data_IF_091630034002
#
_entry.id   IF_091630034002
#
_cell.length_a   1.000
_cell.length_b   1.000
_cell.length_c   1.000
_cell.angle_alpha   90.00
_cell.angle_beta   90.00
_cell.angle_gamma   90.00
#
_symmetry.space_group_name_H-M   'P 1'
#
loop_
_entity.id
_entity.type
_entity.pdbx_description
1 polymer ?
#
# COMPACT_ATOMS: atom_id res chain seq x y z
N UNK A 1 18.82 -5.74 9.13
CA UNK A 1 18.01 -4.33 9.33
C UNK A 1 17.12 -4.72 9.59
N UNK A 2 16.19 -4.58 10.88
CA UNK A 2 15.05 -4.39 11.38
C UNK A 2 14.57 -3.38 11.81
N UNK A 3 14.68 -1.86 11.59
CA UNK A 3 14.47 -1.02 11.92
C UNK A 3 13.57 -0.32 11.05
N UNK A 4 11.79 -0.27 11.45
CA UNK A 4 10.95 0.61 11.98
C UNK A 4 9.67 0.41 12.20
N UNK A 5 9.48 -0.93 12.53
CA UNK A 5 8.04 -1.35 13.04
C UNK A 5 7.21 -0.60 13.44
N UNK A 6 7.76 0.45 14.44
CA UNK A 6 6.56 1.48 14.99
C UNK A 6 6.45 2.63 14.25
N UNK A 7 6.60 2.88 13.06
CA UNK A 7 6.77 3.83 12.61
C UNK A 7 5.31 3.99 11.61
N UNK A 8 5.28 2.64 11.07
CA UNK A 8 4.13 2.20 10.46
C UNK A 8 2.48 2.56 11.01
N UNK A 9 2.24 2.75 12.14
CA UNK A 9 0.85 3.39 13.48
C UNK A 9 1.19 5.33 12.65
N UNK A 10 2.39 5.78 12.41
CA UNK A 10 2.60 6.89 12.51
C UNK A 10 2.75 7.21 10.96
N UNK A 11 2.73 6.82 10.50
CA UNK A 11 2.99 6.88 8.67
C UNK A 11 1.59 7.27 8.22
N UNK A 12 1.41 8.07 7.04
CA UNK A 12 0.27 8.97 6.54
C UNK A 12 -0.14 7.73 5.46
N UNK A 13 -1.55 8.12 5.08
CA UNK A 13 -2.10 6.48 4.55
C UNK A 13 -1.29 6.87 2.83
N UNK A 14 -0.17 7.53 2.16
CA UNK A 14 0.44 7.53 1.04
C UNK A 14 1.51 6.66 1.25
N UNK A 15 2.09 7.11 2.58
CA UNK A 15 3.39 6.38 2.90
C UNK A 15 3.22 4.86 3.66
N UNK A 16 1.95 4.82 4.10
CA UNK A 16 1.36 2.89 3.71
C UNK A 16 1.05 2.41 2.62
N UNK A 17 0.80 2.98 1.66
CA UNK A 17 0.40 2.67 0.78
C UNK A 17 1.81 2.12 -0.51
N UNK A 18 2.64 3.45 -0.13
CA UNK A 18 4.18 3.49 -0.88
C UNK A 18 4.48 1.90 -0.51
N UNK A 19 5.02 2.06 1.05
CA UNK A 19 5.37 0.77 1.47
C UNK A 19 5.17 -0.12 1.33
N UNK A 20 3.89 -0.38 0.73
CA UNK A 20 3.35 -1.99 0.56
C UNK A 20 3.46 -2.17 -1.09
N UNK A 21 3.53 -0.35 -1.94
CA UNK A 21 4.04 -1.41 -3.03
C UNK A 21 5.70 -1.33 -3.17
N UNK A 22 6.29 -0.68 -2.42
CA UNK A 22 7.78 -1.07 -2.38
C UNK A 22 8.36 -2.54 -1.72
N UNK A 23 7.87 -2.83 -0.65
CA UNK A 23 7.69 -4.04 -0.04
C UNK A 23 7.20 -5.14 -0.75
N UNK A 24 6.31 -5.06 -1.40
CA UNK A 24 5.45 -5.96 -2.45
C UNK A 24 5.99 -6.22 -3.59
N UNK A 25 6.59 -4.86 -4.10
CA UNK A 25 7.45 -4.84 -5.49
C UNK A 25 5.66 -5.03 -6.78
N UNK A 26 4.70 -4.43 -5.56
CA UNK A 26 3.17 -4.30 -6.60
C UNK A 26 3.06 -3.05 -7.20
N UNK A 27 2.49 -2.86 -8.21
CA UNK A 27 2.16 -1.73 -9.24
C UNK A 27 0.84 -0.95 -8.22
N UNK A 28 0.26 -0.17 -9.03
CA UNK A 28 -0.69 0.81 -8.43
C UNK A 28 -1.67 -0.16 -8.83
N UNK A 29 -1.92 -0.70 -10.12
CA UNK A 29 -3.03 -1.29 -9.98
C UNK A 29 -3.22 -2.66 -9.63
N UNK A 30 -2.06 -3.71 -9.28
CA UNK A 30 -2.35 -4.57 -8.76
C UNK A 30 -2.50 -4.36 -6.99
N UNK A 31 -2.16 -3.31 -6.20
CA UNK A 31 -2.71 -2.96 -4.85
C UNK A 31 -3.99 -2.68 -4.94
N UNK A 32 -4.52 -2.14 -6.33
CA UNK A 32 -5.77 -1.76 -6.53
C UNK A 32 -6.39 -2.52 -6.37
N UNK A 33 -6.52 -3.95 -7.22
CA UNK A 33 -6.90 -4.93 -7.33
C UNK A 33 -6.93 -6.12 -5.95
N UNK A 34 -5.63 -5.96 -5.34
CA UNK A 34 -5.83 -6.47 -3.83
C UNK A 34 -6.52 -5.90 -2.72
N UNK A 35 -6.55 -4.67 -2.56
CA UNK A 35 -7.76 -3.67 -1.91
C UNK A 35 -8.82 -4.12 -2.40
N UNK A 36 -9.04 -4.88 -3.39
CA UNK A 36 -10.60 -4.25 -4.19
C UNK A 36 -11.17 -3.31 -4.11
N UNK A 37 -10.02 -2.28 -4.73
CA UNK A 37 -10.57 -0.69 -5.26
C UNK A 37 -10.14 -0.56 -6.49
N UNK A 38 -11.00 0.13 -7.25
CA UNK A 38 -10.78 0.96 -8.15
C UNK A 38 -9.36 1.59 -8.52
N UNK A 39 -8.28 1.59 -9.26
CA UNK A 39 -6.93 2.54 -9.84
C UNK A 39 -7.37 3.98 -9.39
N UNK A 40 -8.48 4.18 -9.87
CA UNK A 40 -8.92 5.77 -9.92
C UNK A 40 -9.10 6.10 -8.50
N UNK A 41 -9.53 5.10 -7.64
CA UNK A 41 -9.64 5.44 -6.10
C UNK A 41 -8.16 5.35 -5.25
N UNK A 42 -7.68 4.57 -5.11
CA UNK A 42 -6.47 4.57 -5.02
C UNK A 42 -5.03 5.46 -5.25
N UNK A 43 -5.33 6.30 -6.96
CA UNK A 43 -4.72 7.40 -7.16
C UNK A 43 -5.25 8.51 -6.15
N UNK A 44 -6.70 8.65 -5.84
CA UNK A 44 -6.84 9.66 -4.94
C UNK A 44 -6.84 9.27 -3.13
N UNK A 45 -6.03 8.55 -3.14
CA UNK A 45 -5.50 8.01 -1.88
C UNK A 45 -4.15 8.55 -1.79
N UNK A 46 -3.56 8.65 -2.85
CA UNK A 46 -2.12 8.69 -3.16
C UNK A 46 -1.54 9.93 -3.42
N UNK A 47 -3.17 10.59 -3.82
CA UNK A 47 -2.68 12.04 -4.02
C UNK A 47 -2.63 13.14 -2.59
N UNK A 48 -1.42 14.44 -2.33
CA UNK A 48 -1.48 14.61 -1.54
C UNK A 48 -2.43 15.39 -0.51
N UNK A 49 -2.49 15.57 0.89
CA UNK A 49 -3.64 16.16 1.66
C UNK A 49 -4.39 17.75 1.25
N UNK A 50 -3.40 18.33 0.55
CA UNK A 50 -3.95 19.72 -0.21
C UNK A 50 -4.42 19.78 -1.25
N UNK A 51 -4.68 18.13 -2.13
CA UNK A 51 -5.00 18.40 -3.41
C UNK A 51 -6.60 18.21 -3.50
N UNK A 52 -7.58 18.83 -3.79
CA UNK A 52 -9.14 18.91 -4.11
C UNK A 52 -9.65 17.67 -4.37
N UNK A 53 -9.05 16.64 -5.19
CA UNK A 53 -9.32 15.81 -5.31
C UNK A 53 -8.87 14.49 -4.88
N UNK A 54 -7.74 14.52 -3.11
CA UNK A 54 -7.28 13.53 -2.18
C UNK A 54 -8.98 13.34 -1.89
N UNK A 55 -8.84 12.03 -1.24
CA UNK A 55 -9.87 11.51 -0.80
C UNK A 55 -8.77 10.63 0.33
N UNK A 56 -9.63 10.58 1.68
CA UNK A 56 -9.30 9.61 2.96
C UNK A 56 -9.52 8.16 2.47
N UNK A 57 -8.95 7.37 2.92
CA UNK A 57 -8.99 6.10 2.65
C UNK A 57 -9.69 5.72 3.71
N UNK A 58 -10.92 5.05 3.76
CA UNK A 58 -11.75 4.58 5.03
C UNK A 58 -10.24 3.63 5.78
N UNK A 59 -11.18 3.93 7.42
CA UNK A 59 -10.46 3.48 8.71
C UNK A 59 -10.00 1.51 7.81
N UNK A 60 -11.02 0.78 7.56
CA UNK A 60 -11.24 -0.20 7.33
C UNK A 60 -9.93 -0.80 5.87
N UNK A 61 -9.74 0.09 5.46
CA UNK A 61 -8.53 0.10 4.18
C UNK A 61 -7.76 0.21 4.89
N UNK A 62 -7.67 1.21 5.84
CA UNK A 62 -5.87 1.39 6.44
C UNK A 62 -5.61 0.49 7.40
N UNK A 63 -6.42 -0.37 8.04
CA UNK A 63 -6.63 -2.07 9.08
C UNK A 63 -5.69 -2.69 7.61
N UNK A 64 -6.65 -3.16 6.48
CA UNK A 64 -6.16 -4.07 5.90
C UNK A 64 -5.10 -3.74 5.43
N UNK A 65 -4.40 -3.08 5.15
CA UNK A 65 -2.96 -2.69 4.68
C UNK A 65 -1.68 -2.89 6.04
N UNK A 66 -2.43 -2.40 7.00
CA UNK A 66 -1.28 -2.60 7.85
C UNK A 66 -1.65 -3.86 8.66
N UNK A 67 -2.35 -4.45 8.61
CA UNK A 67 -2.53 -6.71 8.65
C UNK A 67 -1.82 -6.96 7.58
N UNK A 68 -2.10 -6.97 6.26
CA UNK A 68 -0.89 -7.18 4.97
C UNK A 68 0.48 -7.09 5.23
N UNK A 69 1.09 -5.90 5.96
CA UNK A 69 2.26 -5.07 6.30
C UNK A 69 2.97 -6.40 7.69
N UNK A 70 1.78 -6.22 8.57
CA UNK A 70 2.22 -7.01 9.33
C UNK A 70 2.23 -8.90 9.87
N UNK A 71 1.65 -9.47 8.63
CA UNK A 71 1.07 -10.55 7.91
C UNK A 71 2.48 -11.28 7.25
N UNK A 72 2.85 -10.15 6.46
CA UNK A 72 4.14 -10.53 5.54
C UNK A 72 5.57 -9.82 5.97
N UNK A 73 5.33 -10.05 7.44
CA UNK A 73 7.10 -10.19 8.08
C UNK A 73 6.85 -11.80 8.05
N UNK A 74 5.81 -12.55 7.94
CA UNK A 74 6.24 -13.87 8.00
C UNK A 74 6.20 -15.07 6.74
N UNK A 75 5.12 -13.90 6.11
CA UNK A 75 5.38 -14.80 4.69
C UNK A 75 5.64 -15.01 3.40
N UNK A 76 6.48 -13.42 3.01
CA UNK A 76 7.35 -13.17 2.13
C UNK A 76 7.99 -13.75 1.25
N UNK A 77 8.45 -15.06 1.99
CA UNK A 77 10.05 -15.57 0.95
C UNK A 77 9.44 -16.53 0.33
N UNK A 78 7.70 -16.59 -0.28
CA UNK A 78 7.72 -18.02 -1.13
C UNK A 78 6.62 -17.35 -2.52
N UNK A 79 6.19 -16.00 -2.19
CA UNK A 79 5.69 -16.04 -3.71
C UNK A 79 5.93 -14.76 -3.86
N UNK A 80 6.74 -14.31 -5.13
CA UNK A 80 6.73 -13.01 -6.03
C UNK A 80 7.58 -13.65 -7.19
N UNK A 81 6.45 -13.77 -8.20
CA UNK A 81 6.66 -13.35 -9.70
C UNK A 81 6.24 -12.23 -9.85
N UNK A 82 7.66 -11.50 -10.85
CA UNK A 82 7.47 -10.22 -10.75
C UNK A 82 6.65 -10.27 -12.14
N UNK A 83 5.90 -9.38 -12.16
CA UNK A 83 5.13 -8.59 -13.44
C UNK A 83 5.93 -8.10 -14.41
N UNK A 84 5.74 -7.78 -15.49
CA UNK A 84 6.78 -6.84 -16.51
C UNK A 84 6.52 -5.81 -16.48
N UNK A 85 8.00 -4.90 -16.53
CA UNK A 85 7.33 -3.79 -16.79
C UNK A 85 6.45 -2.86 -17.87
N UNK A 86 5.75 -1.92 -17.31
CA UNK A 86 5.39 -1.07 -18.03
C UNK A 86 5.76 -0.15 -18.84
N UNK A 87 5.86 -0.05 -20.13
CA UNK A 87 6.82 0.41 -21.03
C UNK A 87 6.22 2.26 -20.85
#
# INVERSE_FOLDING_TARGET
MQSDRATDCSLTQQQLLMRMMDEFELTQEQLGARLCVTVRALDRWLLPPDHPDARAMPESGKAYVRDLLEEHVVDFARVAAPAPPRD
#
